data_IF_205906755766
#
_entry.id   IF_205906755766
#
_cell.length_a   1.000
_cell.length_b   1.000
_cell.length_c   1.000
_cell.angle_alpha   90.00
_cell.angle_beta   90.00
_cell.angle_gamma   90.00
#
_symmetry.space_group_name_H-M   'P 1'
#
loop_
_entity.id
_entity.type
_entity.pdbx_description
1 polymer ?
#
# COMPACT_ATOMS: atom_id res chain seq x y z
N UNK A 1 -4.81 9.90 -11.92
CA UNK A 1 -6.41 9.39 -11.98
C UNK A 1 -6.58 8.29 -11.39
N UNK A 2 -5.18 7.39 -11.88
CA UNK A 2 -5.47 5.88 -11.10
C UNK A 2 -5.26 5.70 -9.38
N UNK A 3 -3.84 6.76 -9.07
CA UNK A 3 -3.58 6.69 -7.55
C UNK A 3 -5.02 7.47 -6.52
N UNK A 4 -5.98 8.50 -6.91
CA UNK A 4 -6.75 9.20 -6.30
C UNK A 4 -7.98 8.13 -6.04
N UNK A 5 -8.33 6.87 -7.14
CA UNK A 5 -9.25 6.07 -7.01
C UNK A 5 -8.71 4.27 -6.18
N UNK A 6 -7.67 4.65 -6.25
CA UNK A 6 -6.84 3.23 -5.21
C UNK A 6 -6.73 3.41 -3.86
N UNK A 7 -6.11 5.10 -3.50
CA UNK A 7 -5.59 5.57 -1.93
C UNK A 7 -6.69 5.67 -1.20
N UNK A 8 -8.35 5.83 -1.40
CA UNK A 8 -9.05 6.05 -0.28
C UNK A 8 -9.53 5.13 -0.41
N UNK A 9 -9.94 3.86 -0.34
CA UNK A 9 -10.47 2.51 0.20
C UNK A 9 -9.11 1.82 1.12
N UNK A 10 -7.69 2.04 0.57
CA UNK A 10 -6.66 1.44 1.52
C UNK A 10 -6.52 2.53 2.76
N UNK A 11 -6.51 4.11 2.55
CA UNK A 11 -6.78 5.18 3.42
C UNK A 11 -7.92 4.45 5.02
N UNK A 12 -9.40 4.14 4.38
CA UNK A 12 -10.88 4.22 4.69
C UNK A 12 -10.19 2.84 6.09
N UNK A 13 -9.43 1.60 5.47
CA UNK A 13 -9.06 1.01 6.41
C UNK A 13 -8.07 0.89 6.90
N UNK A 14 -7.21 1.98 6.75
CA UNK A 14 -6.60 1.53 8.12
C UNK A 14 -6.57 2.57 8.96
N UNK A 15 -8.12 3.57 8.93
CA UNK A 15 -8.68 4.00 10.15
C UNK A 15 -9.46 3.56 10.83
N UNK A 16 -10.29 2.38 9.86
CA UNK A 16 -11.23 0.92 10.17
C UNK A 16 -10.42 0.34 11.34
N UNK A 17 -8.83 0.16 10.61
CA UNK A 17 -8.21 -0.96 11.85
C UNK A 17 -7.21 -0.33 12.77
N UNK A 18 -7.35 0.86 12.95
CA UNK A 18 -5.91 1.58 14.08
C UNK A 18 -6.91 3.01 14.60
N UNK A 19 -7.80 3.71 14.45
CA UNK A 19 -8.45 4.58 15.03
C UNK A 19 -9.73 4.18 15.33
N UNK A 20 -10.03 3.41 14.73
CA UNK A 20 -11.78 2.66 15.17
C UNK A 20 -12.00 1.38 15.90
N UNK A 21 -10.64 0.63 16.14
CA UNK A 21 -11.04 -0.46 16.43
C UNK A 21 -11.61 -0.86 17.68
N UNK A 22 -11.93 0.23 18.43
CA UNK A 22 -12.11 -0.16 19.77
C UNK A 22 -13.75 0.56 20.32
N UNK A 23 -14.07 0.75 18.68
CA UNK A 23 -15.80 1.24 18.49
C UNK A 23 -16.64 0.44 18.75
N UNK A 24 -18.15 0.59 19.02
CA UNK A 24 -18.55 -0.45 18.76
C UNK A 24 -19.32 -0.85 17.80
N UNK A 25 -19.01 -0.21 16.28
CA UNK A 25 -19.11 -0.68 14.78
C UNK A 25 -18.12 -1.34 13.85
N UNK A 26 -16.91 -1.35 15.34
CA UNK A 26 -15.67 -1.84 14.17
C UNK A 26 -15.59 -3.09 13.94
N UNK A 27 -16.36 -3.92 14.35
CA UNK A 27 -16.38 -5.50 13.73
C UNK A 27 -17.29 -5.50 12.57
N UNK A 28 -18.56 -4.54 12.04
CA UNK A 28 -19.51 -4.88 10.86
C UNK A 28 -18.67 -3.75 10.32
N UNK A 29 -17.93 -2.63 10.48
CA UNK A 29 -17.65 -1.55 9.22
C UNK A 29 -16.23 -2.60 8.99
N UNK A 30 -15.53 -3.37 9.62
CA UNK A 30 -13.80 -4.02 8.77
C UNK A 30 -14.20 -4.89 7.10
N UNK A 31 -15.14 -5.73 7.37
CA UNK A 31 -15.66 -6.26 6.19
C UNK A 31 -16.26 -5.47 4.85
N UNK A 32 -16.89 -4.68 5.19
CA UNK A 32 -17.03 -3.39 4.05
C UNK A 32 -15.95 -2.59 3.79
N UNK A 33 -15.41 -2.34 4.42
CA UNK A 33 -13.64 -1.62 4.09
C UNK A 33 -13.32 -2.32 3.27
N UNK A 34 -12.82 -3.56 4.05
CA UNK A 34 -12.33 -4.64 3.23
C UNK A 34 -12.27 -5.15 1.60
N UNK A 35 -13.59 -5.31 1.52
CA UNK A 35 -14.44 -5.86 0.04
C UNK A 35 -14.25 -4.26 -0.38
N UNK A 36 -14.24 -3.24 0.06
CA UNK A 36 -13.96 -1.87 -1.14
C UNK A 36 -13.02 -1.70 -1.44
N UNK A 37 -11.55 -2.01 -0.76
CA UNK A 37 -10.01 -2.17 -1.07
C UNK A 37 -10.06 -3.09 -2.55
N UNK A 38 -10.91 -4.39 -2.44
CA UNK A 38 -10.35 -6.05 -3.29
C UNK A 38 -11.13 -5.03 -4.67
N UNK A 39 -12.34 -4.60 -4.20
CA UNK A 39 -12.96 -4.05 -5.81
C UNK A 39 -11.74 -3.40 -6.44
N UNK A 40 -11.31 -1.98 -5.86
CA UNK A 40 -10.37 -1.41 -6.41
C UNK A 40 -8.50 -2.31 -6.65
N UNK A 41 -8.36 -3.73 -5.78
CA UNK A 41 -7.20 -4.02 -6.67
C UNK A 41 -7.65 -4.85 -7.54
N UNK A 42 -8.66 -5.46 -7.40
CA UNK A 42 -9.49 -6.77 -8.81
C UNK A 42 -9.65 -5.29 -10.34
N UNK A 43 -9.48 -4.57 -9.73
CA UNK A 43 -9.70 -3.39 -11.22
C UNK A 43 -8.25 -3.21 -11.50
N UNK A 44 -7.06 -2.43 -10.84
CA UNK A 44 -6.19 -2.81 -11.05
C UNK A 44 -5.17 -3.71 -11.09
N UNK A 45 -5.46 -4.56 -10.60
CA UNK A 45 -4.85 -6.00 -11.13
C UNK A 45 -4.77 -6.49 -12.45
N UNK A 46 -6.29 -5.96 -12.62
CA UNK A 46 -6.72 -6.23 -14.71
C UNK A 46 -6.11 -5.59 -15.25
N UNK A 47 -5.78 -3.90 -14.90
CA UNK A 47 -5.25 -2.93 -15.67
C UNK A 47 -3.68 -3.45 -16.03
N UNK A 48 -2.82 -4.16 -15.04
CA UNK A 48 -1.74 -4.76 -14.92
C UNK A 48 -1.63 -5.77 -15.74
N UNK A 49 -2.15 -6.36 -15.48
CA UNK A 49 -2.40 -7.63 -16.69
C UNK A 49 -1.13 -8.51 -16.00
N UNK A 50 0.09 -9.22 -17.23
CA UNK A 50 0.89 -9.49 -17.00
C UNK A 50 2.47 -8.59 -17.29
N UNK A 51 1.75 -7.00 -17.55
CA UNK A 51 2.61 -6.01 -17.79
C UNK A 51 3.84 -5.93 -16.42
N UNK A 52 4.83 -5.58 -16.85
CA UNK A 52 5.96 -5.10 -15.36
C UNK A 52 5.06 -4.40 -14.90
N UNK A 53 4.99 -3.08 -15.48
CA UNK A 53 4.63 -1.66 -15.55
C UNK A 53 3.48 -1.50 -15.62
N UNK A 54 2.98 -0.24 -15.04
CA UNK A 54 1.54 0.58 -15.67
C UNK A 54 1.16 0.75 -17.28
N UNK A 55 2.20 1.47 -17.37
CA UNK A 55 2.46 2.04 -18.87
C UNK A 55 3.34 1.71 -19.73
N UNK A 56 4.16 0.23 -19.35
CA UNK A 56 5.01 -0.41 -20.49
C UNK A 56 6.29 -0.17 -19.36
N UNK A 57 7.07 1.24 -19.55
CA UNK A 57 8.44 1.23 -18.97
C UNK A 57 8.22 2.09 -17.25
N UNK A 58 8.91 1.61 -16.48
CA UNK A 58 8.78 1.67 -15.36
C UNK A 58 8.58 3.94 -15.16
N UNK A 59 7.31 4.36 -14.61
CA UNK A 59 7.23 5.22 -14.35
C UNK A 59 7.31 5.85 -13.13
N UNK A 60 6.56 7.70 -12.81
CA UNK A 60 6.21 7.69 -12.03
C UNK A 60 5.22 7.71 -11.07
N UNK A 61 4.26 7.05 -12.17
CA UNK A 61 3.24 6.68 -11.57
C UNK A 61 3.10 5.31 -10.96
N UNK A 62 4.22 4.58 -11.21
CA UNK A 62 4.54 2.99 -10.76
C UNK A 62 4.91 3.55 -9.70
N UNK A 63 5.95 4.40 -9.50
CA UNK A 63 6.47 4.96 -7.86
C UNK A 63 5.53 4.69 -6.89
N UNK A 64 3.98 5.90 -7.51
CA UNK A 64 3.21 6.19 -6.71
C UNK A 64 2.31 5.33 -6.15
N UNK A 65 1.63 4.40 -7.00
CA UNK A 65 0.84 3.42 -7.19
C UNK A 65 1.86 2.46 -6.04
N UNK A 66 2.97 1.89 -6.25
CA UNK A 66 3.84 1.36 -5.16
C UNK A 66 3.61 1.81 -3.42
N UNK A 67 4.12 3.08 -3.66
CA UNK A 67 3.86 3.44 -2.24
C UNK A 67 2.39 3.59 -1.63
N UNK A 68 1.58 3.48 -2.26
CA UNK A 68 0.10 3.38 -1.95
C UNK A 68 -0.16 1.79 -1.45
N UNK A 69 -0.37 0.76 -2.44
CA UNK A 69 0.08 -0.49 -2.13
C UNK A 69 0.66 -0.84 -0.98
N UNK A 70 2.20 -0.33 -1.08
CA UNK A 70 2.89 -0.88 0.37
C UNK A 70 2.54 -0.49 2.00
N UNK A 71 0.50 0.03 2.19
CA UNK A 71 0.40 0.19 2.91
C UNK A 71 -0.52 -1.39 3.67
N UNK A 72 -0.73 -2.10 2.35
CA UNK A 72 -1.38 -3.11 2.38
C UNK A 72 -0.35 -4.26 2.83
N UNK A 73 1.04 -3.85 2.49
CA UNK A 73 2.07 -5.13 2.85
C UNK A 73 1.87 -6.14 4.32
N UNK A 74 0.80 -5.74 5.06
CA UNK A 74 1.37 -6.52 6.81
C UNK A 74 -0.50 -6.68 6.76
N UNK A 75 -1.19 -6.17 5.92
CA UNK A 75 -2.44 -6.43 6.03
C UNK A 75 -2.79 -8.16 5.88
N UNK A 76 -2.02 -9.08 4.95
CA UNK A 76 -2.54 -10.16 4.00
C UNK A 76 -3.26 -9.72 2.96
N UNK A 77 -3.74 -8.92 2.79
CA UNK A 77 -4.74 -8.42 1.25
C UNK A 77 -4.42 -8.67 -0.28
N UNK A 78 -2.81 -8.72 -0.32
CA UNK A 78 -1.88 -8.37 -1.53
C UNK A 78 -2.14 -9.96 -1.69
N UNK A 79 -2.55 -10.43 -1.02
CA UNK A 79 -1.73 -12.36 -0.92
C UNK A 79 -3.10 -12.64 -1.77
N UNK A 80 -4.38 -11.88 -1.85
CA UNK A 80 -5.28 -12.36 -2.68
C UNK A 80 -4.97 -11.82 -4.38
N UNK A 81 -4.52 -10.97 -4.56
CA UNK A 81 -3.68 -10.28 -6.19
C UNK A 81 -2.39 -10.68 -6.33
N UNK A 82 -1.93 -11.81 -6.67
CA UNK A 82 -0.67 -12.10 -6.56
C UNK A 82 0.45 -11.17 -7.86
N UNK A 83 -0.28 -10.85 -8.78
CA UNK A 83 0.22 -9.73 -9.81
C UNK A 83 0.66 -8.43 -9.33
N UNK A 84 -0.29 -8.06 -8.07
CA UNK A 84 0.17 -6.91 -7.60
C UNK A 84 0.73 -7.15 -6.29
N UNK A 85 0.89 -7.86 -5.99
CA UNK A 85 2.19 -8.53 -4.71
C UNK A 85 3.91 -8.32 -5.58
N UNK A 86 3.30 -9.14 -6.85
CA UNK A 86 4.70 -9.24 -7.81
C UNK A 86 5.08 -7.62 -7.90
N UNK A 87 4.06 -7.21 -8.54
CA UNK A 87 4.41 -5.89 -8.78
C UNK A 87 5.30 -4.99 -7.42
N UNK A 88 4.41 -4.84 -6.66
CA UNK A 88 4.77 -4.19 -5.27
C UNK A 88 6.64 -4.28 -5.16
N UNK A 89 6.70 -6.14 -4.80
CA UNK A 89 7.95 -6.77 -4.91
C UNK A 89 8.85 -6.19 -5.83
N UNK A 90 8.40 -5.91 -7.24
CA UNK A 90 9.73 -5.33 -8.25
C UNK A 90 9.53 -3.74 -7.96
N UNK A 91 9.01 -3.23 -7.11
CA UNK A 91 9.12 -1.66 -7.04
C UNK A 91 9.86 -1.77 -5.33
N UNK A 92 9.67 -2.50 -4.23
CA UNK A 92 10.97 -2.77 -3.16
C UNK A 92 12.17 -3.14 -3.99
N UNK A 93 12.72 -3.76 -5.16
CA UNK A 93 13.89 -4.34 -5.45
C UNK A 93 14.19 -3.20 -5.98
N UNK A 94 13.93 -2.12 -6.67
CA UNK A 94 14.45 -1.10 -7.12
C UNK A 94 15.44 -0.53 -6.51
N UNK A 95 16.95 -0.23 -6.62
CA UNK A 95 18.24 0.58 -5.75
C UNK A 95 17.74 1.72 -5.50
N UNK A 96 16.93 2.54 -6.44
CA UNK A 96 16.11 3.85 -5.14
C UNK A 96 15.46 3.82 -4.20
N UNK A 97 14.74 3.05 -4.59
CA UNK A 97 13.90 2.44 -3.40
C UNK A 97 14.36 2.59 -1.98
N UNK A 98 15.47 1.34 -2.22
CA UNK A 98 16.51 1.00 -1.48
C UNK A 98 16.99 1.78 -0.68
N UNK A 99 17.88 2.72 -1.51
CA UNK A 99 18.06 3.95 -0.82
C UNK A 99 17.36 4.98 -0.05
N UNK A 100 16.60 5.19 -0.74
CA UNK A 100 15.45 6.29 0.45
C UNK A 100 14.33 5.40 1.40
N UNK A 101 14.94 4.23 1.24
CA UNK A 101 14.40 3.60 2.82
C UNK A 101 15.27 3.20 3.60
N UNK A 102 16.49 3.40 3.32
CA UNK A 102 17.32 3.56 4.48
C UNK A 102 17.38 4.50 4.77
N UNK A 103 17.56 6.04 3.94
CA UNK A 103 17.55 6.75 4.42
C UNK A 103 16.48 7.74 5.40
N UNK A 104 15.08 6.93 5.12
CA UNK A 104 14.08 7.20 6.36
C UNK A 104 14.18 6.48 7.17
N UNK A 105 14.88 5.43 7.55
CA UNK A 105 14.90 4.47 8.44
C UNK A 105 16.07 4.95 9.19
N UNK A 106 16.76 5.52 8.73
CA UNK A 106 18.15 6.47 9.92
C UNK A 106 17.46 7.65 10.45
N UNK A 107 16.40 8.05 9.54
CA UNK A 107 15.85 9.85 10.25
C UNK A 107 15.22 8.79 11.39
N UNK A 108 14.19 7.69 11.21
CA UNK A 108 13.38 7.55 12.21
C UNK A 108 14.00 6.54 13.47
N UNK A 109 15.18 5.83 13.31
CA UNK A 109 16.22 5.48 14.61
C UNK A 109 16.49 6.95 14.84
N UNK A 110 16.96 7.72 14.45
CA UNK A 110 17.83 9.24 14.62
C UNK A 110 16.44 9.95 16.14
N UNK A 111 15.26 9.80 15.49
CA UNK A 111 14.03 10.25 16.52
C UNK A 111 14.04 9.46 17.11
N UNK A 112 13.60 8.67 17.65
CA UNK A 112 13.33 7.45 18.45
C UNK A 112 14.65 7.83 19.45
N UNK A 113 15.76 7.38 19.51
CA UNK A 113 16.94 7.97 20.47
C UNK A 113 16.67 9.19 20.94
N UNK A 114 16.53 10.14 20.13
CA UNK A 114 16.38 11.64 21.02
C UNK A 114 15.34 11.70 21.65
N UNK A 115 13.60 10.68 21.44
CA UNK A 115 12.62 10.71 22.45
C UNK A 115 12.92 10.01 24.17
N UNK A 116 13.86 9.10 23.79
CA UNK A 116 13.66 8.11 25.23
C UNK A 116 15.17 9.00 26.31
N UNK A 117 15.82 10.26 25.82
CA UNK A 117 16.69 10.94 26.89
C UNK A 117 15.55 12.02 26.93
#
# INVERSE_FOLDING_TARGET
AAVNTVEPPILELANAKILERDKPWSEERLPLVVERVHDRLTQLSARLGNADWLDGAFSAGDLMMVAVLLRLRRSGILAAHPNLDAYVSRGEARPAYKRAFAAQLAVANAAREKSTS
#
